data_IF_327066051830
#
_entry.id   IF_327066051830
#
_cell.length_a   1.000
_cell.length_b   1.000
_cell.length_c   1.000
_cell.angle_alpha   90.00
_cell.angle_beta   90.00
_cell.angle_gamma   90.00
#
_symmetry.space_group_name_H-M   'P 1'
#
loop_
_entity.id
_entity.type
_entity.pdbx_description
1 polymer ?
#
# COMPACT_ATOMS: atom_id res chain seq x y z
N UNK A 1 -58.12 -1.77 -18.98
CA UNK A 1 -56.45 -0.82 -18.86
C UNK A 1 -55.83 -1.43 -17.77
N UNK A 2 -54.91 -2.13 -17.56
CA UNK A 2 -53.62 -2.62 -16.24
C UNK A 2 -53.10 -0.82 -16.24
N UNK A 3 -52.50 -0.84 -15.20
CA UNK A 3 -50.99 0.03 -14.56
C UNK A 3 -51.25 1.36 -14.31
N UNK A 4 -50.58 1.37 -13.13
CA UNK A 4 -49.29 0.90 -11.94
C UNK A 4 -49.88 1.91 -10.94
N UNK A 5 -49.59 1.12 -10.09
CA UNK A 5 -49.09 1.39 -8.38
C UNK A 5 -47.67 1.81 -8.39
N UNK A 6 -46.85 2.53 -8.30
CA UNK A 6 -45.92 3.05 -7.61
C UNK A 6 -46.01 2.35 -6.46
N UNK A 7 -45.04 1.72 -5.98
CA UNK A 7 -44.51 1.16 -4.58
C UNK A 7 -43.51 2.00 -4.53
N UNK A 8 -43.29 2.79 -3.81
CA UNK A 8 -42.05 3.37 -3.28
C UNK A 8 -41.43 2.80 -1.74
N UNK A 9 -40.51 1.87 -2.44
CA UNK A 9 -39.68 0.89 -1.36
C UNK A 9 -38.62 2.09 -1.22
N UNK A 10 -38.92 3.03 0.17
CA UNK A 10 -38.34 3.49 0.65
C UNK A 10 -37.67 1.96 1.92
N UNK A 11 -36.56 1.54 0.99
CA UNK A 11 -35.24 1.03 2.07
C UNK A 11 -34.93 1.34 3.01
N UNK A 12 -35.67 0.93 4.44
CA UNK A 12 -35.37 1.17 5.85
C UNK A 12 -33.87 0.52 6.07
N UNK A 13 -32.90 1.73 5.95
CA UNK A 13 -31.68 1.45 5.87
C UNK A 13 -31.41 1.32 7.60
N UNK A 14 -31.48 -0.22 8.05
CA UNK A 14 -31.46 -0.44 9.38
C UNK A 14 -30.55 0.28 10.08
N UNK A 15 -31.15 0.85 10.74
CA UNK A 15 -30.00 1.78 12.15
C UNK A 15 -28.87 0.18 12.91
N UNK A 16 -27.93 0.70 12.44
CA UNK A 16 -26.81 -0.25 13.35
C UNK A 16 -26.09 0.95 13.87
N UNK A 17 -26.74 1.39 14.94
CA UNK A 17 -25.76 1.87 15.39
C UNK A 17 -24.24 1.46 16.26
N UNK A 18 -23.50 1.35 14.65
CA UNK A 18 -21.57 0.99 15.04
C UNK A 18 -21.18 2.27 15.16
N UNK A 19 -20.28 2.45 16.15
CA UNK A 19 -19.46 3.51 15.94
C UNK A 19 -18.94 3.45 14.79
N UNK A 20 -18.59 4.60 13.96
CA UNK A 20 -17.87 5.11 12.80
C UNK A 20 -16.61 5.08 13.41
N UNK A 21 -15.44 4.06 14.01
CA UNK A 21 -14.42 3.73 14.22
C UNK A 21 -13.59 3.77 12.82
N UNK A 22 -12.52 4.33 12.83
CA UNK A 22 -12.03 3.82 11.68
C UNK A 22 -11.25 3.51 11.61
N UNK A 23 -10.36 2.45 9.83
CA UNK A 23 -9.64 1.32 10.31
C UNK A 23 -8.37 0.99 11.56
N UNK A 24 -7.97 2.20 11.40
CA UNK A 24 -6.36 2.75 11.99
C UNK A 24 -6.93 2.59 13.38
N UNK A 25 -7.99 2.93 14.07
CA UNK A 25 -8.25 3.12 15.12
C UNK A 25 -8.64 1.81 15.60
N UNK A 26 -9.76 0.92 14.88
CA UNK A 26 -10.29 -0.44 15.44
C UNK A 26 -9.33 -1.17 15.26
N UNK A 27 -7.91 -1.17 14.33
CA UNK A 27 -7.07 -2.08 14.39
C UNK A 27 -5.70 -1.89 15.23
N UNK A 28 -5.85 -0.38 15.49
CA UNK A 28 -4.71 0.05 16.82
C UNK A 28 -5.97 -0.98 17.87
N UNK A 29 -6.85 -0.95 18.42
CA UNK A 29 -7.24 -1.39 19.32
C UNK A 29 -7.15 -2.44 19.31
N UNK A 30 -7.65 -3.32 18.50
CA UNK A 30 -7.48 -4.92 18.11
C UNK A 30 -6.22 -5.62 18.56
N UNK A 31 -5.20 -5.07 17.37
CA UNK A 31 -3.68 -5.37 18.06
C UNK A 31 -2.76 -5.41 18.91
N UNK A 32 -3.35 -3.83 19.53
CA UNK A 32 -2.24 -3.31 20.44
C UNK A 32 -2.95 -2.92 21.29
N UNK A 33 -3.82 -3.08 21.85
CA UNK A 33 -5.05 -3.16 22.96
C UNK A 33 -5.48 -1.90 23.17
N UNK A 34 -4.29 -0.85 23.63
CA UNK A 34 -4.35 0.81 23.24
C UNK A 34 -4.27 2.04 22.30
N UNK A 35 -5.74 2.31 22.27
CA UNK A 35 -5.70 3.04 20.84
C UNK A 35 -5.22 5.20 21.36
N UNK A 36 -3.94 5.37 21.45
CA UNK A 36 -3.43 6.34 21.17
C UNK A 36 -2.33 6.50 20.01
N UNK A 37 -1.91 8.04 19.42
CA UNK A 37 -1.12 8.21 18.90
C UNK A 37 0.24 7.73 19.00
N UNK A 38 1.13 7.54 19.82
CA UNK A 38 2.02 5.93 19.75
C UNK A 38 1.63 4.56 18.97
N UNK A 39 0.55 4.21 19.55
CA UNK A 39 -0.03 2.89 19.34
C UNK A 39 -0.45 3.44 17.47
N UNK A 40 -1.10 3.81 17.20
CA UNK A 40 -1.20 4.29 16.05
C UNK A 40 -0.07 4.52 14.99
N UNK A 41 1.17 5.23 15.27
CA UNK A 41 2.10 5.27 14.37
C UNK A 41 2.74 4.09 14.87
N UNK A 42 2.89 3.20 15.34
CA UNK A 42 3.43 1.92 15.80
C UNK A 42 3.18 1.30 14.44
N UNK A 43 1.29 1.07 14.83
CA UNK A 43 0.74 0.21 13.75
C UNK A 43 1.31 0.43 12.35
N UNK A 44 1.24 1.65 12.20
CA UNK A 44 1.98 2.64 10.51
C UNK A 44 3.17 1.73 10.41
N UNK A 45 3.89 2.16 11.57
CA UNK A 45 5.21 1.36 11.09
C UNK A 45 5.36 -0.15 10.92
N UNK A 46 4.65 -0.77 11.63
CA UNK A 46 4.90 -2.54 11.34
C UNK A 46 3.90 -2.67 9.98
N UNK A 47 2.74 -1.82 9.87
CA UNK A 47 1.99 -2.36 8.48
C UNK A 47 2.90 -1.66 7.23
N UNK A 48 3.59 -0.92 7.16
CA UNK A 48 4.40 -0.04 5.83
C UNK A 48 5.31 -0.89 5.59
N UNK A 49 6.76 -1.07 6.93
CA UNK A 49 7.12 -1.68 7.00
C UNK A 49 7.42 -3.16 6.57
N UNK A 50 6.67 -3.50 6.99
CA UNK A 50 5.89 -5.11 5.78
C UNK A 50 5.60 -5.00 4.79
N UNK A 51 5.37 -3.70 3.87
CA UNK A 51 4.80 -3.25 2.54
C UNK A 51 6.27 -3.11 2.02
N UNK A 52 7.10 -2.63 2.35
CA UNK A 52 8.38 -2.43 1.83
C UNK A 52 9.50 -3.62 1.56
N UNK A 53 9.26 -4.35 2.93
CA UNK A 53 10.75 -4.96 3.03
C UNK A 53 10.27 -6.83 3.29
N UNK A 54 8.95 -6.67 3.42
CA UNK A 54 7.92 -8.13 3.46
C UNK A 54 8.07 -8.71 4.62
N UNK A 55 7.42 -9.68 5.25
CA UNK A 55 7.05 -9.92 6.58
C UNK A 55 8.72 -10.33 7.26
N UNK A 56 8.58 -9.41 8.34
CA UNK A 56 9.97 -9.18 9.47
C UNK A 56 9.22 -9.63 11.08
N UNK A 57 8.23 -9.43 11.14
CA UNK A 57 7.69 -9.83 12.59
C UNK A 57 6.74 -11.27 12.20
N UNK A 58 6.58 -12.05 13.76
CA UNK A 58 6.01 -13.00 14.02
C UNK A 58 4.60 -12.63 14.94
N UNK A 59 3.57 -13.89 15.14
CA UNK A 59 3.21 -14.61 13.80
C UNK A 59 2.42 -13.43 13.02
N UNK A 60 2.47 -14.27 11.75
CA UNK A 60 2.20 -13.64 10.32
C UNK A 60 1.06 -15.24 9.91
N UNK A 61 -0.02 -14.17 9.80
CA UNK A 61 -1.08 -15.34 8.76
C UNK A 61 -1.01 -15.73 7.70
N UNK A 62 -0.12 -14.79 6.84
CA UNK A 62 0.12 -15.38 5.54
C UNK A 62 1.44 -14.28 5.01
N UNK A 63 2.17 -15.27 3.64
CA UNK A 63 3.65 -14.33 3.48
C UNK A 63 3.34 -13.13 2.43
N UNK A 64 4.24 -12.34 2.61
CA UNK A 64 4.26 -11.01 2.12
C UNK A 64 5.65 -10.85 1.76
N UNK A 65 6.15 -10.55 0.41
CA UNK A 65 7.46 -10.53 -0.42
C UNK A 65 7.81 -9.06 -0.03
N UNK A 66 7.16 -7.92 -0.16
CA UNK A 66 6.81 -6.58 -0.01
C UNK A 66 7.29 -6.07 -1.52
N UNK A 67 7.20 -4.56 -1.60
CA UNK A 67 7.61 -3.77 -3.03
C UNK A 67 9.07 -3.95 -3.21
N UNK A 68 9.96 -4.12 -2.29
CA UNK A 68 11.44 -4.03 -2.48
C UNK A 68 11.68 -5.78 -3.52
N UNK A 69 10.89 -6.66 -2.89
CA UNK A 69 10.99 -8.08 -3.91
C UNK A 69 10.61 -7.64 -4.84
N UNK A 70 11.09 -8.76 -6.62
CA UNK A 70 10.57 -8.88 -7.42
C UNK A 70 9.23 -9.62 -7.03
N UNK A 71 8.16 -9.29 -8.13
CA UNK A 71 6.66 -10.36 -8.04
C UNK A 71 6.47 -10.67 -9.25
N UNK A 72 5.13 -10.90 -9.34
CA UNK A 72 4.21 -11.01 -10.78
C UNK A 72 2.84 -10.68 -9.71
N UNK A 73 2.21 -9.58 -11.08
CA UNK A 73 1.30 -9.08 -10.74
C UNK A 73 0.63 -9.67 -12.29
N UNK A 74 -1.09 -10.22 -12.36
CA UNK A 74 -1.98 -10.56 -13.53
C UNK A 74 -1.13 -11.56 -14.56
N UNK A 75 0.18 -11.81 -14.66
CA UNK A 75 1.21 -12.41 -14.77
C UNK A 75 1.98 -11.47 -15.73
N UNK A 76 2.60 -10.87 -15.11
CA UNK A 76 3.34 -9.37 -16.02
C UNK A 76 4.38 -9.66 -14.47
N UNK A 77 5.52 -9.55 -14.89
CA UNK A 77 6.75 -9.64 -13.92
C UNK A 77 7.18 -8.25 -13.13
N UNK A 78 7.38 -7.92 -12.41
CA UNK A 78 7.20 -6.97 -11.23
C UNK A 78 8.20 -6.44 -10.86
N UNK A 79 8.94 -5.00 -10.49
CA UNK A 79 10.37 -4.90 -10.26
C UNK A 79 10.39 -3.53 -9.13
N UNK A 80 9.78 -3.14 -8.38
CA UNK A 80 9.78 -1.82 -7.72
C UNK A 80 10.82 -1.08 -7.68
N UNK A 81 12.02 -2.13 -6.95
CA UNK A 81 12.93 -2.18 -6.55
C UNK A 81 14.29 -0.73 -7.27
N UNK A 82 14.19 -0.42 -8.74
CA UNK A 82 14.82 0.37 -9.29
C UNK A 82 14.58 1.80 -8.62
N UNK A 83 13.21 2.18 -8.40
CA UNK A 83 12.31 3.27 -8.22
C UNK A 83 13.21 3.62 -6.73
N UNK A 84 13.33 2.97 -5.96
CA UNK A 84 14.34 3.56 -5.02
C UNK A 84 15.66 3.12 -4.17
N UNK A 85 16.42 2.33 -5.55
CA UNK A 85 17.43 2.23 -5.09
C UNK A 85 18.70 3.07 -6.01
N UNK A 86 18.14 4.09 -6.35
CA UNK A 86 18.77 5.32 -7.40
C UNK A 86 19.35 5.02 -8.63
N UNK A 87 18.60 3.57 -9.26
CA UNK A 87 19.45 3.63 -10.37
C UNK A 87 17.94 4.06 -11.57
N UNK A 88 17.12 4.55 -11.36
CA UNK A 88 16.04 4.82 -12.14
C UNK A 88 16.11 6.69 -11.93
N UNK A 89 16.14 7.74 -13.17
CA UNK A 89 16.00 8.73 -13.30
C UNK A 89 14.94 9.31 -12.91
N UNK A 90 14.00 8.88 -12.02
CA UNK A 90 12.36 8.68 -11.70
C UNK A 90 12.13 9.53 -10.54
N UNK A 91 12.56 10.18 -10.27
CA UNK A 91 12.32 11.30 -8.81
C UNK A 91 12.39 12.30 -9.24
N UNK A 92 11.09 13.28 -8.57
CA UNK A 92 10.59 14.64 -9.09
C UNK A 92 11.09 15.50 -8.28
N UNK A 93 12.76 16.21 -8.70
CA UNK A 93 13.32 17.54 -7.84
C UNK A 93 13.10 18.74 -8.90
N UNK A 94 12.39 19.44 -8.27
CA UNK A 94 11.65 20.70 -8.53
C UNK A 94 11.71 20.96 -10.12
N UNK A 95 10.38 19.86 -10.58
CA UNK A 95 10.30 20.06 -12.08
C UNK A 95 11.25 19.37 -13.27
N UNK A 96 12.63 18.22 -12.25
CA UNK A 96 13.57 17.78 -13.31
C UNK A 96 13.13 16.24 -12.64
N UNK A 97 13.68 15.26 -13.32
CA UNK A 97 13.85 14.16 -13.19
C UNK A 97 15.31 13.72 -12.63
N UNK A 98 15.19 13.35 -11.81
CA UNK A 98 16.53 13.16 -10.74
C UNK A 98 16.88 11.86 -10.28
N UNK A 99 18.19 10.82 -10.38
CA UNK A 99 18.39 9.12 -9.77
C UNK A 99 18.67 9.96 -7.87
N UNK A 100 17.74 9.37 -7.26
CA UNK A 100 18.15 9.57 -5.74
C UNK A 100 17.52 8.05 -5.31
N UNK A 101 18.31 7.43 -4.40
CA UNK A 101 18.63 6.52 -3.34
C UNK A 101 17.99 6.88 -2.60
N UNK A 102 16.70 5.96 -2.27
CA UNK A 102 15.74 6.12 -0.95
C UNK A 102 16.10 4.64 0.00
N UNK A 103 17.05 4.10 -0.19
CA UNK A 103 17.78 3.29 0.71
C UNK A 103 19.08 3.68 1.16
N UNK A 104 19.45 4.93 0.93
CA UNK A 104 20.65 5.46 1.49
C UNK A 104 20.92 5.23 2.84
N UNK A 105 20.33 4.70 3.68
CA UNK A 105 20.82 4.77 5.11
C UNK A 105 19.89 3.62 6.09
N UNK A 106 20.85 2.20 5.26
CA UNK A 106 20.36 1.17 6.36
C UNK A 106 19.88 0.28 5.31
N UNK A 107 18.96 0.74 4.34
CA UNK A 107 18.26 -0.20 3.55
C UNK A 107 17.03 -1.00 4.73
N UNK A 108 16.41 -1.87 4.24
CA UNK A 108 16.13 -2.80 4.87
C UNK A 108 16.14 -3.18 6.34
N UNK A 109 17.66 -3.33 7.19
CA UNK A 109 18.00 -3.44 8.17
C UNK A 109 17.65 -2.64 9.21
N UNK A 110 17.52 -1.27 9.26
CA UNK A 110 16.80 -0.62 9.94
C UNK A 110 14.85 -0.60 10.19
N UNK A 111 14.63 -1.05 9.21
CA UNK A 111 12.83 -1.35 9.17
C UNK A 111 12.62 -2.73 10.16
N UNK A 112 13.49 -3.47 10.01
CA UNK A 112 13.65 -4.90 10.52
C UNK A 112 13.28 -4.26 12.56
N UNK A 113 13.76 -3.26 12.74
CA UNK A 113 14.00 -2.90 14.35
C UNK A 113 12.78 -1.81 14.20
N UNK A 114 11.79 -1.78 13.49
CA UNK A 114 11.02 -0.62 13.11
C UNK A 114 11.63 0.63 13.52
N UNK A 115 12.74 0.98 12.83
CA UNK A 115 13.34 2.42 12.84
C UNK A 115 13.12 2.52 11.19
N UNK A 116 12.97 4.07 10.63
CA UNK A 116 12.89 4.63 9.00
C UNK A 116 13.72 3.79 8.60
N UNK A 117 15.01 4.17 9.06
CA UNK A 117 16.20 4.49 8.58
C UNK A 117 17.69 4.67 9.98
N UNK A 118 18.70 4.69 9.61
CA UNK A 118 20.00 4.47 11.08
C UNK A 118 19.81 5.87 11.55
N UNK A 119 19.59 7.02 10.48
CA UNK A 119 19.04 8.44 11.02
C UNK A 119 18.70 9.26 10.75
N UNK A 120 17.97 10.69 10.99
CA UNK A 120 16.97 11.58 10.79
C UNK A 120 17.25 12.31 9.68
N UNK A 121 18.61 12.35 8.77
CA UNK A 121 18.27 13.15 7.69
C UNK A 121 18.82 12.41 6.61
N UNK A 122 18.42 10.66 6.55
CA UNK A 122 19.11 10.23 4.99
C UNK A 122 17.18 10.77 3.79
N UNK A 123 17.58 10.41 2.96
CA UNK A 123 16.01 9.98 2.01
C UNK A 123 15.46 9.14 2.14
N UNK A 124 16.02 7.73 3.07
CA UNK A 124 14.87 6.86 3.67
C UNK A 124 14.26 7.30 4.80
N UNK A 125 14.62 8.33 5.89
CA UNK A 125 14.19 8.21 7.11
C UNK A 125 12.93 9.35 6.55
N UNK A 126 13.29 10.18 5.23
CA UNK A 126 11.55 10.67 4.94
C UNK A 126 10.25 10.42 3.71
N UNK A 127 11.44 9.33 3.66
CA UNK A 127 10.70 8.18 2.35
C UNK A 127 9.46 7.67 3.49
N UNK A 128 10.03 6.97 4.37
CA UNK A 128 9.39 6.13 5.29
C UNK A 128 8.52 6.73 6.09
N UNK A 129 9.11 7.84 7.27
CA UNK A 129 8.59 8.74 7.94
C UNK A 129 7.17 8.94 7.34
N UNK A 130 7.02 10.16 5.94
CA UNK A 130 5.74 10.15 4.66
C UNK A 130 5.06 9.20 5.18
N UNK A 131 5.37 7.90 4.39
CA UNK A 131 4.61 6.82 4.40
C UNK A 131 3.58 6.67 5.57
N UNK A 132 3.98 6.29 6.72
CA UNK A 132 3.78 5.89 7.78
C UNK A 132 2.77 7.29 8.15
N UNK A 133 2.83 8.35 7.68
CA UNK A 133 2.26 9.48 8.38
C UNK A 133 1.09 9.44 6.91
N UNK A 134 1.53 9.58 5.51
CA UNK A 134 0.41 9.84 4.77
C UNK A 134 -0.77 8.40 4.96
N UNK A 135 0.02 7.28 5.28
CA UNK A 135 -1.51 5.78 5.63
C UNK A 135 -1.66 6.17 6.72
N UNK A 136 -1.56 6.94 7.70
CA UNK A 136 -1.92 7.67 8.94
C UNK A 136 -3.12 8.12 9.04
N UNK A 137 -3.18 9.66 8.17
CA UNK A 137 -4.10 10.51 7.36
C UNK A 137 -5.27 9.59 6.58
N UNK A 138 -4.62 8.97 5.71
CA UNK A 138 -5.86 8.26 4.87
C UNK A 138 -6.25 7.02 5.60
N UNK A 139 -6.13 6.35 6.16
CA UNK A 139 -7.00 5.16 7.15
C UNK A 139 -7.55 5.96 8.31
N UNK A 140 -7.52 7.30 8.62
CA UNK A 140 -8.01 7.62 9.62
C UNK A 140 -7.75 7.72 10.68
N UNK A 141 -6.51 7.60 11.35
CA UNK A 141 -5.76 7.51 12.83
C UNK A 141 -6.15 8.72 13.54
N UNK A 142 -7.35 8.41 14.68
CA UNK A 142 -7.32 9.28 15.76
C UNK A 142 -6.16 10.51 16.19
N UNK A 143 -5.30 9.89 16.45
CA UNK A 143 -3.91 10.52 16.99
C UNK A 143 -2.88 11.24 15.68
N UNK A 144 -3.29 10.55 14.47
CA UNK A 144 -2.21 11.65 13.76
C UNK A 144 -2.92 13.16 14.49
N UNK A 145 -1.30 14.13 13.78
CA UNK A 145 -1.28 14.90 13.91
C UNK A 145 -0.91 15.45 15.37
N UNK A 146 -0.82 14.53 16.23
CA UNK A 146 -0.93 14.53 17.47
C UNK A 146 0.43 14.45 18.49
N UNK A 147 1.24 14.64 19.73
CA UNK A 147 2.20 13.91 20.43
C UNK A 147 2.38 12.39 20.24
N UNK A 148 2.93 12.09 19.23
CA UNK A 148 3.57 10.97 18.89
C UNK A 148 2.98 10.31 17.82
N UNK A 149 2.35 11.11 17.13
CA UNK A 149 1.89 10.56 15.60
C UNK A 149 1.97 12.28 14.65
N UNK A 150 3.56 12.52 14.31
CA UNK A 150 3.48 13.73 13.39
C UNK A 150 2.67 13.56 11.97
N UNK A 151 2.00 14.88 11.72
CA UNK A 151 1.13 14.73 10.44
C UNK A 151 2.53 14.95 8.96
N UNK A 152 1.45 14.33 8.15
CA UNK A 152 2.38 14.35 6.96
C UNK A 152 2.67 15.49 6.43
N UNK A 153 3.93 15.70 6.04
CA UNK A 153 4.98 16.62 5.26
C UNK A 153 5.19 16.49 3.70
N UNK A 154 5.01 15.55 3.55
CA UNK A 154 5.21 15.18 2.27
C UNK A 154 4.59 16.33 0.98
N UNK A 155 4.77 15.86 -0.49
CA UNK A 155 4.43 16.45 -1.06
C UNK A 155 2.91 15.70 -2.17
N UNK A 156 2.22 16.86 -2.99
CA UNK A 156 1.18 16.13 -3.21
C UNK A 156 1.68 14.95 -3.87
N UNK A 157 0.97 13.93 -4.40
CA UNK A 157 1.57 12.12 -5.10
C UNK A 157 1.75 12.72 -6.42
N UNK A 158 0.51 13.03 -7.53
CA UNK A 158 1.06 13.45 -8.65
C UNK A 158 2.33 13.88 -9.18
N UNK A 159 2.39 15.01 -8.44
CA UNK A 159 4.12 15.19 -9.37
C UNK A 159 5.11 14.89 -8.00
N UNK A 160 4.89 13.98 -6.80
CA UNK A 160 5.86 13.40 -6.42
C UNK A 160 6.16 12.31 -6.81
N UNK A 161 5.27 11.54 -7.56
CA UNK A 161 5.34 10.08 -8.95
C UNK A 161 5.65 10.78 -10.19
N UNK A 162 5.61 11.54 -10.57
CA UNK A 162 5.69 12.18 -12.31
C UNK A 162 6.63 11.55 -13.19
N UNK A 163 7.75 11.40 -12.98
CA UNK A 163 8.84 10.51 -13.49
C UNK A 163 9.00 9.13 -13.44
N UNK A 164 7.50 8.75 -12.78
CA UNK A 164 8.05 7.21 -12.37
C UNK A 164 7.39 6.58 -13.88
N UNK A 165 6.59 6.60 -14.46
CA UNK A 165 5.95 5.70 -15.65
C UNK A 165 5.17 4.90 -15.07
N UNK A 166 5.00 4.70 -13.64
CA UNK A 166 4.50 3.48 -13.28
C UNK A 166 3.26 2.94 -14.36
N UNK A 167 3.38 1.79 -14.59
CA UNK A 167 2.06 0.92 -15.25
C UNK A 167 1.28 0.40 -14.53
N UNK A 168 -0.07 -0.49 -14.69
CA UNK A 168 -1.09 -0.92 -14.15
C UNK A 168 -0.60 -1.95 -13.05
N UNK A 169 0.42 -2.89 -13.78
CA UNK A 169 1.18 -4.14 -13.10
C UNK A 169 2.06 -3.79 -11.89
N UNK A 170 2.49 -2.70 -11.90
CA UNK A 170 3.45 -1.90 -11.20
C UNK A 170 2.85 -1.57 -9.83
N UNK A 171 1.58 -0.28 -10.27
CA UNK A 171 0.91 -0.05 -9.51
C UNK A 171 -0.07 -1.06 -8.44
N UNK A 172 -0.48 -1.86 -9.51
CA UNK A 172 -1.39 -3.08 -8.51
C UNK A 172 -0.55 -4.14 -7.62
N UNK A 173 0.61 -3.78 -7.92
CA UNK A 173 1.69 -5.10 -7.15
C UNK A 173 1.89 -4.47 -6.20
N UNK A 174 2.30 -2.96 -5.62
CA UNK A 174 2.53 -2.06 -5.01
C UNK A 174 0.93 -2.21 -3.91
N UNK A 175 -0.26 -1.93 -4.38
CA UNK A 175 -1.30 -2.22 -3.78
C UNK A 175 -1.82 -3.56 -3.48
N UNK A 176 -1.27 -5.14 -4.02
CA UNK A 176 -1.73 -6.09 -3.55
C UNK A 176 -0.37 -6.31 -2.21
N UNK A 177 0.46 -5.67 -2.53
CA UNK A 177 1.56 -5.82 -0.86
C UNK A 177 0.61 -5.15 0.13
N UNK A 178 0.23 -3.97 0.12
CA UNK A 178 -0.35 -3.58 1.29
C UNK A 178 -1.47 -4.30 1.75
N UNK A 179 -2.77 -4.75 0.38
CA UNK A 179 -3.53 -5.96 0.86
C UNK A 179 -2.51 -6.90 1.62
N UNK A 180 -1.96 -7.87 1.35
CA UNK A 180 -0.89 -8.79 1.91
C UNK A 180 -0.74 -8.42 2.75
N UNK A 181 0.23 -7.18 3.09
CA UNK A 181 0.70 -6.71 4.82
C UNK A 181 -0.42 -7.07 5.78
N UNK A 182 -1.48 -6.26 5.26
CA UNK A 182 -2.75 -6.07 6.21
C UNK A 182 -3.33 -7.31 6.31
N UNK A 183 -4.05 -8.11 6.08
CA UNK A 183 -4.43 -9.31 6.15
C UNK A 183 -2.94 -10.48 6.91
N UNK A 184 -2.14 -9.78 6.73
CA UNK A 184 -0.27 -10.92 7.86
C UNK A 184 -0.90 -10.96 9.08
N UNK A 185 -1.03 -9.25 9.16
CA UNK A 185 -1.35 -8.35 10.82
C UNK A 185 -2.93 -9.49 11.39
N UNK A 186 -4.00 -10.02 10.36
CA UNK A 186 -4.84 -10.14 10.77
C UNK A 186 -6.22 -9.26 10.93
N UNK A 187 -6.12 -8.42 9.19
CA UNK A 187 -6.91 -7.46 9.09
C UNK A 187 -7.93 -8.04 8.21
N UNK A 188 -9.41 -7.94 8.27
CA UNK A 188 -9.74 -8.65 7.21
C UNK A 188 -10.02 -8.66 6.03
N UNK A 189 -10.17 -9.87 5.13
CA UNK A 189 -10.19 -9.40 3.33
C UNK A 189 -10.97 -7.89 3.47
N UNK A 190 -12.30 -7.85 3.83
CA UNK A 190 -13.44 -6.76 3.35
C UNK A 190 -12.27 -5.90 3.60
N UNK A 191 -12.19 -5.17 4.70
CA UNK A 191 -11.53 -4.32 4.83
C UNK A 191 -10.18 -3.96 3.57
N UNK A 192 -9.35 -4.65 4.03
CA UNK A 192 -8.13 -5.21 3.08
C UNK A 192 -8.41 -4.68 1.76
N UNK A 193 -9.84 -5.02 1.20
CA UNK A 193 -10.16 -4.78 -0.28
C UNK A 193 -10.99 -3.63 -0.43
N UNK A 194 -11.18 -2.66 0.68
CA UNK A 194 -11.20 -1.80 0.95
C UNK A 194 -10.71 -0.59 0.66
N UNK A 195 -9.89 -0.67 1.31
CA UNK A 195 -7.87 -0.23 1.28
C UNK A 195 -7.73 -0.15 -0.33
N UNK A 196 -7.63 -1.14 -0.58
CA UNK A 196 -7.08 -1.56 -2.12
C UNK A 196 -8.07 -0.62 -3.41
N UNK A 197 -9.17 -1.11 -2.99
CA UNK A 197 -9.92 -0.26 -3.99
C UNK A 197 -9.74 1.30 -3.74
N UNK A 198 -9.94 2.48 -2.74
CA UNK A 198 -9.81 3.51 -2.23
C UNK A 198 -7.96 3.66 -2.99
N UNK A 199 -6.77 3.14 -2.93
CA UNK A 199 -6.16 3.36 -3.04
C UNK A 199 -6.19 2.97 -4.52
N UNK A 200 -6.54 2.65 -5.85
CA UNK A 200 -7.21 2.18 -6.98
C UNK A 200 -7.81 3.61 -7.67
N UNK A 201 -8.73 3.84 -7.13
CA UNK A 201 -9.72 4.80 -7.14
C UNK A 201 -9.28 6.35 -7.00
N UNK A 202 -7.98 6.99 -6.04
CA UNK A 202 -7.20 7.74 -6.01
C UNK A 202 -6.21 7.96 -7.19
N UNK A 203 -5.46 6.70 -7.50
CA UNK A 203 -4.31 6.83 -7.91
C UNK A 203 -3.91 6.19 -9.32
N UNK A 204 -5.26 5.20 -8.94
CA UNK A 204 -4.62 4.16 -10.15
C UNK A 204 -5.59 4.54 -11.69
N UNK A 205 -5.69 5.60 -12.14
CA UNK A 205 -6.43 6.00 -13.04
C UNK A 205 -5.37 7.42 -13.62
N UNK A 206 -5.20 7.24 -14.70
CA UNK A 206 -4.80 8.54 -15.47
C UNK A 206 -5.31 9.80 -15.65
N UNK A 207 -4.41 11.06 -15.45
CA UNK A 207 -5.04 12.35 -15.73
C UNK A 207 -6.61 12.17 -14.68
N UNK A 208 -6.56 12.04 -13.28
CA UNK A 208 -7.71 12.13 -12.67
C UNK A 208 -7.92 13.65 -12.33
N UNK A 209 -8.90 13.74 -12.35
CA UNK A 209 -9.11 15.56 -11.54
C UNK A 209 -8.47 15.51 -10.16
N UNK A 210 -7.97 17.10 -10.13
CA UNK A 210 -8.07 17.51 -8.75
C UNK A 210 -8.72 16.88 -7.52
N UNK A 211 -8.44 16.34 -6.34
CA UNK A 211 -9.08 15.49 -5.28
C UNK A 211 -8.01 15.99 -3.96
N UNK A 212 -9.34 16.07 -2.94
CA UNK A 212 -8.30 16.46 -1.56
C UNK A 212 -8.01 14.91 -0.84
N UNK A 213 -6.80 14.92 -0.68
CA UNK A 213 -6.36 13.45 -0.54
C UNK A 213 -5.75 13.64 1.44
N UNK A 214 -5.35 14.72 1.22
CA UNK A 214 -4.51 15.39 2.54
C UNK A 214 -5.46 16.65 2.92
N UNK A 215 -6.52 16.75 3.48
CA UNK A 215 -7.25 17.69 3.81
C UNK A 215 -6.21 19.34 4.40
N UNK A 216 -5.30 18.98 4.26
CA UNK A 216 -4.13 20.41 4.82
C UNK A 216 -3.13 20.75 3.55
N UNK A 217 -3.62 20.06 2.53
CA UNK A 217 -2.90 19.93 1.47
C UNK A 217 -4.53 20.76 0.27
N UNK A 218 -5.48 20.76 0.48
CA UNK A 218 -6.36 21.00 -0.04
C UNK A 218 -6.54 20.12 -1.51
N UNK A 219 -7.38 20.66 -2.59
CA UNK A 219 -7.44 19.81 -4.07
C UNK A 219 -6.20 19.66 -4.46
N UNK A 220 -5.29 18.43 -4.85
CA UNK A 220 -4.29 18.19 -5.57
C UNK A 220 -4.35 16.96 -6.51
N UNK A 221 -3.35 16.93 -7.42
CA UNK A 221 -3.49 16.40 -8.49
C UNK A 221 -2.47 14.99 -7.58
N UNK A 222 -3.59 13.65 -8.15
CA UNK A 222 -3.19 12.42 -7.53
C UNK A 222 -2.71 10.90 -8.41
N UNK A 223 -3.03 11.19 -9.22
CA UNK A 223 -2.15 10.05 -10.23
C UNK A 223 -1.46 9.76 -9.94
N UNK A 224 -1.10 8.56 -9.88
CA UNK A 224 0.82 8.09 -9.58
C UNK A 224 0.36 6.61 -10.82
N UNK A 225 -0.61 6.49 -11.48
CA UNK A 225 -0.45 5.14 -12.64
C UNK A 225 -0.38 6.31 -13.73
N UNK A 226 0.60 6.75 -14.98
CA UNK A 226 0.68 7.75 -15.26
C UNK A 226 1.12 7.02 -16.94
N UNK A 227 1.33 5.23 -17.08
CA UNK A 227 1.42 4.70 -18.02
C UNK A 227 0.37 5.00 -18.65
N UNK A 228 0.60 5.25 -20.76
CA UNK A 228 -0.12 4.41 -21.76
C UNK A 228 -0.96 3.96 -21.42
N UNK A 229 -0.40 2.82 -20.17
CA UNK A 229 -1.47 1.09 -20.40
C UNK A 229 -2.32 1.74 -18.94
N UNK A 230 -2.47 2.89 -18.29
CA UNK A 230 -2.91 3.06 -17.20
C UNK A 230 -4.22 3.78 -17.72
N UNK A 231 -5.39 3.20 -17.28
CA UNK A 231 -7.03 3.35 -17.42
C UNK A 231 -6.66 4.87 -17.65
N UNK A 232 -7.88 5.77 -18.34
CA UNK A 232 -7.93 7.06 -18.30
C UNK A 232 -8.72 7.33 -17.23
N UNK A 233 -8.90 8.18 -16.59
CA UNK A 233 -10.26 8.60 -15.68
C UNK A 233 -11.11 9.31 -16.58
N UNK A 234 -12.84 8.77 -16.44
CA UNK A 234 -13.82 9.44 -16.90
C UNK A 234 -13.89 11.11 -17.05
N UNK A 235 -13.37 11.66 -16.10
CA UNK A 235 -12.94 12.65 -16.11
C UNK A 235 -12.16 13.73 -16.39
N UNK A 236 -11.41 13.20 -16.69
CA UNK A 236 -9.67 13.25 -17.15
C UNK A 236 -9.58 14.71 -17.38
N UNK A 237 -8.43 15.08 -16.21
CA UNK A 237 -7.90 17.07 -17.03
C UNK A 237 -6.37 16.59 -17.29
N UNK A 238 -6.25 15.94 -18.31
CA UNK A 238 -4.81 15.76 -18.78
C UNK A 238 -3.66 16.88 -18.63
N UNK A 239 -4.18 18.04 -18.77
CA UNK A 239 -3.72 19.41 -19.28
C UNK A 239 -3.06 20.00 -18.43
N UNK A 240 -3.49 19.24 -16.99
CA UNK A 240 -3.31 19.94 -15.70
C UNK A 240 -2.17 19.23 -15.28
N UNK A 241 -1.54 17.84 -15.72
CA UNK A 241 -0.91 17.14 -15.81
C UNK A 241 0.75 17.54 -16.53
N UNK A 242 1.77 17.10 -15.58
CA UNK A 242 3.17 17.03 -16.43
C UNK A 242 2.97 16.55 -18.25
N UNK A 243 3.58 17.83 -18.69
CA UNK A 243 3.77 16.89 -20.49
C UNK A 243 2.15 16.53 -20.84
N UNK A 244 0.77 17.39 -20.58
CA UNK A 244 -0.43 16.90 -20.82
C UNK A 244 -0.69 15.48 -20.67
N UNK A 245 -0.60 14.52 -18.93
CA UNK A 245 -0.65 13.25 -18.40
C UNK A 245 0.24 12.45 -19.36
N UNK A 246 1.11 12.45 -20.10
CA UNK A 246 1.78 11.86 -20.89
C UNK A 246 3.22 11.70 -19.64
N UNK A 247 3.32 10.73 -19.65
CA UNK A 247 4.73 10.34 -18.84
C UNK A 247 5.63 9.36 -19.34
N UNK A 248 6.94 8.93 -19.10
CA UNK A 248 8.21 8.81 -19.69
C UNK A 248 8.52 7.92 -19.33
N UNK A 249 9.03 6.63 -19.71
CA UNK A 249 9.71 5.69 -19.01
C UNK A 249 11.06 6.43 -18.85
N UNK A 250 11.26 5.97 -17.16
CA UNK A 250 12.80 6.79 -16.95
C UNK A 250 14.05 6.35 -17.41
N UNK A 251 15.13 6.89 -17.30
CA UNK A 251 16.32 6.44 -18.29
C UNK A 251 16.88 5.75 -16.38
N UNK A 252 17.62 4.62 -16.61
CA UNK A 252 18.88 4.73 -16.17
C UNK A 252 19.78 5.35 -15.82
N UNK A 253 20.31 5.99 -14.53
CA UNK A 253 21.33 6.16 -14.06
C UNK A 253 22.81 5.93 -14.83
N UNK A 254 23.26 7.02 -15.18
CA UNK A 254 24.62 6.70 -15.71
C UNK A 254 25.96 6.19 -14.66
N UNK A 255 26.47 5.47 -14.16
CA UNK A 255 26.50 4.79 -13.26
C UNK A 255 27.84 5.64 -12.55
N UNK A 256 27.65 6.58 -12.12
CA UNK A 256 28.52 7.44 -11.25
C UNK A 256 27.96 7.75 -10.11
N UNK A 257 27.34 7.13 -9.25
CA UNK A 257 26.69 6.70 -7.48
C UNK A 257 28.12 5.85 -7.11
N UNK A 258 28.37 6.54 -5.74
CA UNK A 258 29.44 5.40 -4.98
C UNK A 258 28.41 4.54 -4.19
N UNK A 259 28.41 3.55 -4.86
CA UNK A 259 28.16 2.00 -4.28
C UNK A 259 28.78 1.82 -3.01
N UNK A 260 28.07 1.95 -1.74
CA UNK A 260 28.25 1.71 -0.56
C UNK A 260 28.81 0.29 -0.52
N UNK A 261 30.06 -0.44 -0.81
CA UNK A 261 30.18 -2.07 -0.80
C UNK A 261 29.93 -1.94 0.73
N UNK A 262 28.78 -2.96 0.89
CA UNK A 262 28.92 -4.05 1.78
C UNK A 262 27.85 -5.31 0.99
N UNK A 263 29.13 -6.08 0.80
CA UNK A 263 29.19 -7.45 0.64
C UNK A 263 27.62 -7.94 1.19
N UNK A 264 26.70 -8.51 0.15
CA UNK A 264 25.08 -9.59 0.42
C UNK A 264 25.50 -11.06 0.28
N UNK A 265 25.99 -11.95 0.92
CA UNK A 265 26.24 -13.16 0.67
C UNK A 265 24.84 -13.89 -0.01
N UNK A 266 25.24 -14.24 -1.52
CA UNK A 266 24.57 -15.14 -2.51
C UNK A 266 23.89 -16.14 -1.67
N UNK A 267 22.58 -16.13 -1.68
CA UNK A 267 21.88 -17.85 -1.83
C UNK A 267 22.21 -18.69 -2.52
N UNK A 268 22.80 -20.00 -2.42
CA UNK A 268 23.13 -20.85 -3.37
C UNK A 268 22.05 -21.12 -3.61
N UNK A 269 21.64 -21.79 -5.21
CA UNK A 269 20.62 -22.49 -5.83
C UNK A 269 20.53 -23.78 -5.07
N UNK A 270 19.93 -24.63 -4.60
CA UNK A 270 19.57 -26.08 -5.09
C UNK A 270 18.08 -25.65 -5.65
N UNK A 271 18.45 -26.82 -7.09
CA UNK A 271 17.47 -27.02 -7.93
C UNK A 271 15.89 -27.27 -7.95
N UNK A 272 14.92 -27.38 -9.05
CA UNK A 272 13.59 -27.34 -8.85
C UNK A 272 12.95 -28.59 -7.87
N UNK A 273 12.49 -28.22 -6.80
CA UNK A 273 11.28 -29.34 -6.68
C UNK A 273 10.12 -29.13 -7.74
N UNK A 274 9.43 -29.65 -8.84
CA UNK A 274 8.47 -29.75 -9.31
C UNK A 274 7.07 -29.97 -8.83
N UNK A 275 6.41 -29.26 -8.57
CA UNK A 275 4.77 -29.15 -8.45
C UNK A 275 4.13 -29.16 -9.47
N UNK A 276 3.83 -30.27 -9.69
CA UNK A 276 2.44 -30.46 -10.79
C UNK A 276 1.30 -30.48 -10.48
N UNK A 277 0.08 -29.36 -10.55
CA UNK A 277 -0.76 -29.29 -9.90
C UNK A 277 -1.86 -30.04 -10.77
N UNK A 278 -2.38 -31.31 -10.28
CA UNK A 278 -3.19 -31.62 -10.87
C UNK A 278 -4.30 -32.25 -10.05
N UNK A 279 -5.93 -31.69 -9.88
CA UNK A 279 -7.25 -32.38 -9.22
C UNK A 279 -7.17 -33.62 -9.33
N UNK A 280 -7.53 -33.90 -7.96
CA UNK A 280 -8.41 -34.85 -7.85
C UNK A 280 -9.57 -34.36 -6.87
N UNK A 281 -11.17 -34.62 -6.73
CA UNK A 281 -12.05 -34.75 -6.20
C UNK A 281 -11.75 -36.52 -6.00
N UNK A 282 -11.80 -36.39 -4.48
CA UNK A 282 -12.71 -37.72 -4.44
C UNK A 282 -13.26 -37.47 -3.41
N UNK A 283 -14.48 -37.72 -2.93
CA UNK A 283 -15.47 -38.15 -1.53
C UNK A 283 -15.47 -39.07 -0.45
N UNK A 284 -14.91 -39.20 0.73
CA UNK A 284 -15.60 -39.95 1.31
C UNK A 284 -15.08 -40.34 2.59
N UNK A 285 -15.65 -39.99 3.77
CA UNK A 285 -15.46 -41.18 5.05
C UNK A 285 -15.36 -40.39 6.56
N UNK A 286 -16.57 -40.02 6.80
CA UNK A 286 -17.20 -40.38 8.01
C UNK A 286 -16.02 -41.03 9.70
N UNK A 287 -16.71 -40.06 10.51
CA UNK A 287 -16.43 -40.49 11.89
C UNK A 287 -15.25 -39.36 12.66
N UNK A 288 -15.97 -38.32 13.55
CA UNK A 288 -16.69 -38.39 14.31
C UNK A 288 -15.77 -38.43 16.22
N UNK A 289 -15.57 -37.23 16.98
CA UNK A 289 -16.13 -37.10 17.96
C UNK A 289 -15.72 -36.48 18.71
N UNK A 290 -16.44 -35.30 19.42
CA UNK A 290 -16.39 -34.09 20.57
C UNK A 290 -15.13 -33.43 20.94
N UNK A 291 -15.32 -32.24 21.41
CA UNK A 291 -16.41 -31.59 21.72
C UNK A 291 -16.41 -30.45 21.44
N UNK A 292 -17.80 -30.00 21.87
CA UNK A 292 -18.26 -28.25 21.63
C UNK A 292 -18.62 -27.63 23.39
N UNK A 293 -18.40 -26.49 23.58
CA UNK A 293 -19.54 -25.76 24.36
C UNK A 293 -19.99 -24.60 23.30
N UNK A 294 -21.67 -24.78 23.35
CA UNK A 294 -22.07 -23.28 22.82
C UNK A 294 -22.69 -22.66 23.88
N UNK A 295 -23.15 -21.51 23.46
CA UNK A 295 -24.64 -20.69 23.75
C UNK A 295 -23.78 -19.28 22.86
N UNK A 296 -24.78 -19.39 21.96
CA UNK A 296 -26.54 -18.70 22.05
C UNK A 296 -26.64 -17.09 22.41
N UNK A 297 -27.05 -16.13 21.26
CA UNK A 297 -28.36 -15.73 20.48
C UNK A 297 -28.83 -14.82 21.89
N UNK A 298 -29.11 -13.88 21.10
CA UNK A 298 -30.29 -12.94 21.15
C UNK A 298 -31.01 -11.97 20.17
N UNK A 299 -31.18 -12.09 19.74
CA UNK A 299 -32.61 -11.13 18.52
C UNK A 299 -31.68 -10.21 18.02
#
# INVERSE_FOLDING_TARGET
MRGLNFIALVGAIGSSFAQNVSLCDKYTTALLMQNNATNQYTLLTLLVNTVVIGNYTQPNKNSVPGILAKGVYEGEEVNLLPYFDGTLVSTNRNGSAVAINFLDDGGAAPLKLNKPSNSERSNQYFLLTHLYQFFGKLLGCSGYSTMGFPAYRGRAMGPSHAFMDLDPAEFGYFVQQVGLAATSFGVTTEDATAVGTALQTLFGYRCSPPTTVIPEQGMTLNSICQNSKCPLDPMATCAAYPNNGVSVEPKKANGTMPTSTRTIPSPTSSGPTRFTGAAVVENAGMMAVLGGVAFALAL
#
